data_IF_073024403872
#
_entry.id   IF_073024403872
#
_cell.length_a   1.000
_cell.length_b   1.000
_cell.length_c   1.000
_cell.angle_alpha   90.00
_cell.angle_beta   90.00
_cell.angle_gamma   90.00
#
_symmetry.space_group_name_H-M   'P 1'
#
loop_
_entity.id
_entity.type
_entity.pdbx_description
1 polymer ?
#
# COMPACT_ATOMS: atom_id res chain seq x y z
N UNK A 1 -13.60 9.16 -13.42
CA UNK A 1 -14.37 8.41 -13.16
C UNK A 1 -14.42 9.11 -11.25
N UNK A 2 -15.49 9.40 -10.97
CA UNK A 2 -15.30 8.94 -9.59
C UNK A 2 -15.19 8.28 -8.45
N UNK A 3 -14.63 7.40 -8.25
CA UNK A 3 -14.49 6.43 -7.23
C UNK A 3 -15.67 5.76 -6.49
N UNK A 4 -15.66 6.96 -5.29
CA UNK A 4 -16.96 6.76 -4.33
C UNK A 4 -18.42 7.07 -4.68
N UNK A 5 -18.57 7.40 -5.53
CA UNK A 5 -19.90 8.06 -6.69
C UNK A 5 -20.21 6.37 -7.09
N UNK A 6 -19.10 5.40 -7.60
CA UNK A 6 -19.61 4.41 -7.99
C UNK A 6 -19.63 3.40 -7.13
N UNK A 7 -18.92 3.47 -5.82
CA UNK A 7 -18.42 3.09 -4.50
C UNK A 7 -20.47 2.70 -3.73
N UNK A 8 -20.80 4.58 -3.66
CA UNK A 8 -21.72 4.19 -3.18
C UNK A 8 -23.39 3.65 -3.94
N UNK A 9 -23.22 3.76 -5.27
CA UNK A 9 -24.31 3.17 -6.11
C UNK A 9 -23.95 1.64 -6.21
N UNK A 10 -22.84 0.72 -6.36
CA UNK A 10 -22.80 -0.50 -5.64
C UNK A 10 -23.19 -0.90 -4.50
N UNK A 11 -23.01 0.14 -3.11
CA UNK A 11 -23.34 -0.26 -1.85
C UNK A 11 -25.21 -0.29 -1.88
N UNK A 12 -26.14 0.67 -2.38
CA UNK A 12 -27.44 0.85 -2.88
C UNK A 12 -27.63 -0.44 -3.52
N UNK A 13 -27.13 -0.86 -4.48
CA UNK A 13 -27.56 -2.16 -5.16
C UNK A 13 -27.29 -3.33 -4.54
N UNK A 14 -26.13 -3.27 -3.62
CA UNK A 14 -25.98 -4.58 -2.51
C UNK A 14 -27.21 -4.23 -1.45
N UNK A 15 -28.06 -3.30 -0.88
CA UNK A 15 -28.59 -3.02 -0.24
C UNK A 15 -29.82 -3.66 -0.56
N UNK A 16 -30.55 -3.16 -1.41
CA UNK A 16 -31.88 -3.98 -2.30
C UNK A 16 -31.84 -5.23 -2.19
N UNK A 17 -30.65 -6.06 -2.42
CA UNK A 17 -30.56 -7.32 -2.38
C UNK A 17 -30.76 -8.13 -1.06
N UNK A 18 -29.92 -7.45 0.11
CA UNK A 18 -29.73 -8.33 1.06
C UNK A 18 -31.16 -8.91 1.67
N UNK A 19 -32.39 -8.17 1.35
CA UNK A 19 -33.49 -8.70 2.19
C UNK A 19 -33.92 -10.12 1.39
N UNK A 20 -33.27 -10.19 0.43
CA UNK A 20 -34.41 -11.53 -0.53
C UNK A 20 -33.85 -13.01 -0.18
N UNK A 21 -32.90 -12.83 0.98
CA UNK A 21 -31.70 -14.00 1.36
C UNK A 21 -31.62 -15.33 0.08
N UNK A 22 -31.78 -15.30 -0.93
CA UNK A 22 -31.86 -16.32 -1.77
C UNK A 22 -30.32 -16.31 -2.35
N UNK A 23 -29.90 -17.66 -2.82
CA UNK A 23 -28.29 -17.51 -2.67
C UNK A 23 -27.70 -16.66 -4.03
N UNK A 24 -28.51 -16.79 -5.47
CA UNK A 24 -28.38 -16.13 -6.38
C UNK A 24 -28.20 -14.64 -5.96
N UNK A 25 -28.87 -13.75 -5.27
CA UNK A 25 -29.23 -12.76 -5.38
C UNK A 25 -28.25 -12.11 -4.14
N UNK A 26 -27.85 -12.81 -3.01
CA UNK A 26 -26.76 -12.65 -2.26
C UNK A 26 -25.25 -12.87 -3.04
N UNK A 27 -25.15 -13.65 -3.80
CA UNK A 27 -23.96 -13.73 -4.49
C UNK A 27 -23.74 -12.15 -5.48
N UNK A 28 -25.05 -12.02 -6.33
CA UNK A 28 -25.13 -10.30 -6.33
C UNK A 28 -24.93 -9.06 -5.91
N UNK A 29 -25.30 -9.28 -4.25
CA UNK A 29 -24.83 -8.51 -3.47
C UNK A 29 -23.25 -8.36 -3.04
N UNK A 30 -22.61 -9.83 -3.04
CA UNK A 30 -21.35 -10.16 -2.70
C UNK A 30 -20.32 -9.53 -3.72
N UNK A 31 -20.83 -9.32 -4.95
CA UNK A 31 -20.17 -8.69 -6.38
C UNK A 31 -19.96 -7.32 -6.09
N UNK A 32 -21.30 -6.85 -5.56
CA UNK A 32 -21.49 -5.39 -5.75
C UNK A 32 -20.50 -4.54 -4.18
N UNK A 33 -20.96 -5.53 -3.52
CA UNK A 33 -19.80 -4.77 -1.97
C UNK A 33 -18.47 -4.76 -2.28
N UNK A 34 -17.95 -6.34 -3.02
CA UNK A 34 -16.81 -6.16 -3.85
C UNK A 34 -16.06 -5.04 -4.49
N UNK A 35 -16.97 -4.79 -5.30
CA UNK A 35 -16.87 -3.66 -6.28
C UNK A 35 -16.67 -2.48 -5.55
N UNK A 36 -17.64 -2.13 -4.51
CA UNK A 36 -17.81 -1.12 -3.38
C UNK A 36 -16.41 -0.96 -2.37
N UNK A 37 -15.89 -1.72 -2.39
CA UNK A 37 -14.84 -2.07 -1.78
C UNK A 37 -13.51 -1.52 -2.30
N UNK A 38 -13.40 -2.27 -3.73
CA UNK A 38 -12.26 -1.92 -4.59
C UNK A 38 -12.42 -0.33 -4.68
N UNK A 39 -13.65 0.37 -5.11
CA UNK A 39 -13.78 2.10 -5.58
C UNK A 39 -13.08 2.80 -4.62
N UNK A 40 -13.24 2.19 -3.38
CA UNK A 40 -12.56 3.07 -2.50
C UNK A 40 -11.33 3.08 -1.68
N UNK A 41 -10.78 1.80 -2.35
CA UNK A 41 -8.96 1.57 -2.40
C UNK A 41 -8.66 2.21 -3.78
N UNK A 42 -9.11 2.38 -4.97
CA UNK A 42 -8.31 3.08 -5.50
C UNK A 42 -8.85 4.60 -5.53
N UNK A 43 -10.07 4.90 -4.81
CA UNK A 43 -10.25 6.52 -4.77
C UNK A 43 -8.92 7.04 -3.42
N UNK A 44 -8.46 6.18 -2.24
CA UNK A 44 -7.24 5.93 -1.40
C UNK A 44 -5.96 6.23 -2.86
N UNK A 45 -5.44 5.40 -3.37
CA UNK A 45 -4.68 5.78 -4.21
C UNK A 45 -4.25 6.54 -4.96
N UNK A 46 -5.91 6.84 -5.42
CA UNK A 46 -5.21 8.26 -5.97
C UNK A 46 -5.15 9.16 -4.91
N UNK A 47 -5.15 9.29 -4.24
CA UNK A 47 -4.78 10.34 -3.35
C UNK A 47 -3.38 10.23 -3.02
N UNK A 48 -2.46 9.03 -3.20
CA UNK A 48 -1.12 8.89 -3.36
C UNK A 48 -0.59 9.27 -4.27
N UNK A 49 -1.24 9.15 -5.48
CA UNK A 49 -0.71 9.43 -6.43
C UNK A 49 0.36 9.38 -7.25
N UNK A 50 1.32 11.13 -6.29
CA UNK A 50 2.17 11.73 -6.70
C UNK A 50 3.60 10.90 -6.69
N UNK A 51 3.01 9.92 -5.40
CA UNK A 51 4.04 8.82 -5.22
C UNK A 51 4.51 7.38 -5.47
N UNK A 52 3.06 7.22 -5.82
CA UNK A 52 2.87 5.89 -7.19
C UNK A 52 3.61 5.97 -7.98
N UNK A 53 4.72 4.65 -8.25
CA UNK A 53 5.42 4.45 -9.27
C UNK A 53 3.99 3.90 -10.79
N UNK A 54 4.60 3.52 -11.84
CA UNK A 54 3.79 3.12 -12.71
C UNK A 54 3.30 1.65 -12.47
N UNK A 55 4.82 1.06 -12.31
CA UNK A 55 4.96 -0.50 -11.80
C UNK A 55 3.83 -0.71 -10.22
N UNK A 56 3.47 0.08 -9.17
CA UNK A 56 2.54 0.39 -8.24
C UNK A 56 1.06 -0.01 -8.69
N UNK A 57 1.01 0.60 -9.92
CA UNK A 57 -0.45 1.27 -10.32
C UNK A 57 -0.64 -0.53 -11.38
N UNK A 58 0.21 -1.14 -12.19
CA UNK A 58 0.06 -2.18 -12.44
C UNK A 58 -0.63 -3.29 -11.75
N UNK A 59 -0.22 -3.47 -10.08
CA UNK A 59 -0.98 -4.40 -9.40
C UNK A 59 -2.41 -3.89 -8.86
N UNK A 60 -2.89 -4.36 -9.93
CA UNK A 60 -4.85 -4.14 -9.84
C UNK A 60 -5.36 -4.80 -8.55
N UNK A 61 -4.58 -5.50 -7.77
CA UNK A 61 -5.56 -6.50 -6.52
C UNK A 61 -5.42 -5.45 -5.38
N UNK A 62 -6.45 -5.06 -4.76
CA UNK A 62 -6.66 -4.13 -3.64
C UNK A 62 -5.74 -4.56 -2.18
N UNK A 63 -5.78 -5.98 -2.25
CA UNK A 63 -4.43 -6.33 -0.80
C UNK A 63 -3.10 -5.90 -0.98
N UNK A 64 -2.68 -5.92 -2.37
CA UNK A 64 -1.36 -6.05 -2.77
C UNK A 64 -1.32 -4.10 -2.71
N UNK A 65 -2.04 -3.45 -3.67
CA UNK A 65 -2.14 -1.79 -3.50
C UNK A 65 -1.86 -1.71 -2.38
N UNK A 66 -2.81 -1.84 -1.44
CA UNK A 66 -2.87 -1.52 0.32
C UNK A 66 -1.30 -1.69 0.88
N UNK A 67 -1.05 -2.94 0.80
CA UNK A 67 -0.01 -2.93 1.05
C UNK A 67 1.38 -2.39 0.73
N UNK A 68 1.30 -1.78 -0.79
CA UNK A 68 2.45 -1.32 -1.52
C UNK A 68 2.15 0.22 -1.19
N UNK A 69 1.30 0.93 -1.15
CA UNK A 69 0.81 2.14 -0.71
C UNK A 69 1.28 1.86 1.34
N UNK A 70 1.21 1.04 2.31
CA UNK A 70 2.05 0.86 3.18
C UNK A 70 3.55 1.16 3.35
N UNK A 71 3.82 0.30 2.57
CA UNK A 71 5.35 0.51 2.29
C UNK A 71 5.79 2.14 1.78
N UNK A 72 4.97 2.65 1.27
CA UNK A 72 5.65 4.11 0.71
C UNK A 72 4.44 5.35 1.69
N UNK A 73 3.85 5.03 2.62
CA UNK A 73 2.87 5.77 3.28
C UNK A 73 2.63 5.38 4.22
N UNK A 74 3.43 5.15 5.31
CA UNK A 74 2.94 4.63 6.53
C UNK A 74 1.13 4.25 7.25
N UNK A 75 1.01 5.50 6.81
CA UNK A 75 -0.56 6.28 7.94
C UNK A 75 -1.10 6.13 6.56
N UNK A 76 -1.43 5.43 5.10
CA UNK A 76 -2.37 5.50 4.37
C UNK A 76 -3.23 4.90 4.80
N UNK A 77 -3.71 4.10 5.79
CA UNK A 77 -4.49 2.96 5.70
C UNK A 77 -5.26 3.88 7.21
N UNK A 78 -4.84 4.85 7.83
CA UNK A 78 -5.44 5.80 8.67
C UNK A 78 -6.50 6.59 8.32
N UNK A 79 -7.35 7.26 9.04
CA UNK A 79 -7.66 8.65 8.80
C UNK A 79 -7.56 9.81 9.49
N UNK A 80 -7.75 10.93 8.82
CA UNK A 80 -6.95 12.00 9.30
C UNK A 80 -8.25 12.68 9.99
N UNK A 81 -7.75 13.16 11.06
CA UNK A 81 -8.66 14.12 12.36
C UNK A 81 -8.54 15.80 11.83
N UNK A 82 -9.54 16.62 10.89
CA UNK A 82 -9.55 17.92 10.73
C UNK A 82 -9.92 18.79 11.50
N UNK A 83 -9.70 19.18 12.52
CA UNK A 83 -10.12 20.56 12.99
C UNK A 83 -9.48 22.04 12.25
N UNK A 84 -10.92 22.46 12.68
CA UNK A 84 -10.40 24.36 12.35
C UNK A 84 -10.99 25.27 13.01
N UNK A 85 -10.60 26.36 13.60
CA UNK A 85 -11.20 27.21 14.65
C UNK A 85 -11.02 28.28 13.91
N UNK A 86 -11.14 29.35 14.69
CA UNK A 86 -11.49 30.84 14.16
C UNK A 86 -10.16 31.49 14.48
N UNK A 87 -9.88 32.24 13.49
CA UNK A 87 -8.23 32.89 13.57
C UNK A 87 -8.09 33.93 14.69
N UNK A 88 -9.70 34.54 15.52
CA UNK A 88 -9.47 35.28 16.53
C UNK A 88 -9.49 34.76 18.15
N UNK A 89 -9.94 33.52 17.63
CA UNK A 89 -10.07 32.09 19.13
C UNK A 89 -9.79 31.33 18.93
N UNK A 90 -8.43 30.76 18.86
CA UNK A 90 -7.87 28.91 18.59
C UNK A 90 -9.08 28.16 19.61
N UNK A 91 -9.39 28.42 20.76
CA UNK A 91 -10.71 27.83 21.01
C UNK A 91 -12.06 27.52 20.59
N UNK A 92 -11.92 28.42 20.04
CA UNK A 92 -13.36 28.39 18.63
C UNK A 92 -13.51 27.68 17.70
N UNK A 93 -13.45 26.14 17.86
CA UNK A 93 -13.22 25.06 17.14
C UNK A 93 -14.95 25.21 16.11
N UNK A 94 -15.01 26.15 14.41
CA UNK A 94 -15.91 25.37 13.93
C UNK A 94 -16.29 24.19 13.31
N UNK A 95 -14.96 23.10 12.96
CA UNK A 95 -14.79 22.18 12.70
C UNK A 95 -14.17 21.05 13.07
N UNK A 96 -14.51 19.73 13.77
CA UNK A 96 -13.72 19.00 14.48
C UNK A 96 -14.29 17.64 13.70
N UNK A 97 -13.83 17.17 12.71
CA UNK A 97 -14.16 16.20 11.82
C UNK A 97 -13.22 14.70 11.70
N UNK A 98 -13.75 13.73 11.68
CA UNK A 98 -12.48 12.46 11.46
C UNK A 98 -13.37 11.74 10.32
N UNK A 99 -12.25 11.74 9.36
CA UNK A 99 -12.12 10.53 8.38
C UNK A 99 -12.31 9.50 8.15
N UNK A 100 -13.15 8.00 8.13
CA UNK A 100 -12.96 7.06 8.21
C UNK A 100 -13.06 6.45 6.84
N UNK A 101 -11.60 5.82 6.97
CA UNK A 101 -10.83 4.83 6.03
C UNK A 101 -11.07 3.14 6.43
N UNK A 102 -10.93 2.67 5.16
CA UNK A 102 -10.71 0.93 5.23
C UNK A 102 -9.36 0.85 5.75
N UNK A 103 -8.55 -0.11 7.55
CA UNK A 103 -7.76 -0.33 7.56
C UNK A 103 -7.12 -1.61 6.61
N UNK A 104 -5.92 -1.82 6.27
CA UNK A 104 -5.31 -2.90 5.85
C UNK A 104 -6.24 -4.13 6.44
N UNK A 105 -6.31 -4.44 7.77
CA UNK A 105 -6.80 -5.69 8.71
C UNK A 105 -8.56 -5.84 7.71
N UNK A 106 -9.31 -4.27 8.10
CA UNK A 106 -10.53 -4.69 7.32
C UNK A 106 -10.76 -5.21 5.82
N UNK A 107 -9.87 -4.23 4.84
CA UNK A 107 -9.79 -4.82 3.70
C UNK A 107 -9.47 -6.65 3.77
N UNK A 108 -8.33 -6.85 3.91
CA UNK A 108 -7.91 -8.37 4.18
C UNK A 108 -8.53 -9.23 4.91
N UNK A 109 -9.81 -8.97 6.02
CA UNK A 109 -10.58 -9.65 6.32
C UNK A 109 -11.68 -9.89 5.24
N UNK A 110 -12.36 -8.90 4.93
CA UNK A 110 -13.49 -8.74 4.09
C UNK A 110 -13.20 -9.25 2.77
N UNK A 111 -12.20 -8.74 2.37
CA UNK A 111 -12.03 -8.76 0.47
C UNK A 111 -11.80 -10.43 0.35
N UNK A 112 -11.16 -11.54 1.07
CA UNK A 112 -11.03 -12.70 0.91
C UNK A 112 -12.35 -13.33 1.09
N UNK A 113 -13.01 -12.71 2.23
CA UNK A 113 -14.28 -13.55 2.67
C UNK A 113 -15.49 -12.94 1.58
N UNK A 114 -15.95 -12.34 0.78
CA UNK A 114 -16.73 -11.67 -0.18
C UNK A 114 -15.93 -12.95 -1.58
N UNK A 115 -14.81 -12.97 -1.87
CA UNK A 115 -14.57 -13.40 -2.99
C UNK A 115 -14.69 -15.00 -2.73
N UNK A 116 -14.98 -15.49 -1.53
CA UNK A 116 -15.61 -17.01 -1.29
C UNK A 116 -16.61 -17.76 -1.89
N UNK A 117 -17.80 -16.21 -1.75
CA UNK A 117 -19.31 -16.39 -2.07
C UNK A 117 -19.26 -16.42 -3.49
N UNK A 118 -18.12 -15.95 -4.41
CA UNK A 118 -18.52 -15.73 -5.67
C UNK A 118 -17.80 -16.91 -6.47
N UNK A 119 -16.67 -17.77 -5.96
CA UNK A 119 -16.54 -19.16 -6.21
C UNK A 119 -17.73 -20.37 -6.01
N UNK A 120 -17.58 -21.17 -7.06
CA UNK A 120 -17.82 -22.29 -6.95
C UNK A 120 -17.63 -22.94 -5.81
N UNK A 121 -18.62 -23.18 -4.47
CA UNK A 121 -18.12 -24.29 -3.83
C UNK A 121 -18.75 -25.81 -3.52
N UNK A 122 -17.33 -26.66 -3.37
CA UNK A 122 -17.48 -27.94 -3.91
C UNK A 122 -16.85 -28.76 -1.98
N UNK A 123 -17.18 -29.68 -1.63
CA UNK A 123 -16.44 -30.48 -0.39
C UNK A 123 -15.23 -31.18 -0.91
N UNK A 124 -14.74 -32.25 0.06
CA UNK A 124 -13.41 -32.64 -0.26
C UNK A 124 -13.72 -33.76 -1.43
N UNK A 125 -15.22 -34.35 -1.33
CA UNK A 125 -15.35 -35.41 -2.68
C UNK A 125 -15.64 -34.60 -4.24
N UNK A 126 -15.35 -33.62 -4.13
CA UNK A 126 -15.68 -32.40 -5.65
C UNK A 126 -17.46 -32.13 -5.45
N UNK A 127 -18.12 -32.92 -4.71
CA UNK A 127 -19.41 -32.04 -4.82
C UNK A 127 -20.04 -31.05 -4.31
N UNK A 128 -21.15 -30.25 -5.38
CA UNK A 128 -21.32 -28.91 -5.12
C UNK A 128 -21.68 -28.52 -3.64
N UNK A 129 -21.32 -27.64 -2.91
CA UNK A 129 -21.87 -27.08 -1.36
C UNK A 129 -23.08 -25.95 -1.48
N UNK A 130 -24.11 -25.86 -1.24
CA UNK A 130 -24.87 -24.82 -1.50
C UNK A 130 -24.41 -23.64 -0.14
N UNK A 131 -24.76 -22.32 -0.53
CA UNK A 131 -24.25 -21.55 0.52
C UNK A 131 -24.91 -21.35 1.64
N UNK A 132 -24.58 -21.43 2.87
CA UNK A 132 -25.36 -20.79 4.24
C UNK A 132 -25.77 -19.50 3.95
N UNK A 133 -26.71 -19.42 3.15
CA UNK A 133 -27.61 -17.69 3.23
C UNK A 133 -27.92 -17.22 4.50
N UNK A 134 -28.22 -17.50 5.38
CA UNK A 134 -27.97 -17.01 6.72
C UNK A 134 -26.29 -16.16 6.80
N UNK A 135 -25.84 -16.80 7.48
CA UNK A 135 -24.51 -17.00 7.49
C UNK A 135 -23.76 -15.75 6.28
N UNK A 136 -24.10 -16.16 4.61
CA UNK A 136 -23.28 -15.47 4.11
C UNK A 136 -24.18 -13.83 4.38
N UNK A 137 -25.37 -13.83 4.23
CA UNK A 137 -26.01 -12.74 4.42
C UNK A 137 -25.73 -11.61 5.73
N UNK A 138 -25.63 -12.36 6.46
CA UNK A 138 -25.02 -11.46 8.49
C UNK A 138 -23.91 -11.12 7.71
N UNK A 139 -22.73 -11.85 6.92
CA UNK A 139 -21.79 -11.47 6.78
C UNK A 139 -21.92 -10.28 5.64
N UNK A 140 -22.43 -10.15 4.93
CA UNK A 140 -22.54 -8.85 3.91
C UNK A 140 -23.15 -7.68 4.59
N UNK A 141 -24.46 -7.82 5.31
CA UNK A 141 -24.91 -6.87 6.02
C UNK A 141 -23.90 -6.05 7.14
N UNK A 142 -22.73 -6.63 7.94
CA UNK A 142 -21.47 -6.34 8.63
C UNK A 142 -21.16 -5.19 7.81
N UNK A 143 -20.51 -6.17 6.33
CA UNK A 143 -19.73 -5.32 5.69
C UNK A 143 -20.40 -3.67 5.07
N UNK A 144 -21.69 -4.08 4.43
CA UNK A 144 -22.24 -2.97 3.87
C UNK A 144 -22.08 -1.79 5.47
N UNK A 145 -22.62 -2.00 6.54
CA UNK A 145 -22.61 -0.86 6.99
C UNK A 145 -21.01 -0.10 7.23
N UNK A 146 -19.85 -1.01 7.25
CA UNK A 146 -18.42 -0.27 7.31
C UNK A 146 -18.36 -0.13 6.51
N UNK A 147 -19.17 -0.18 5.01
CA UNK A 147 -18.92 0.41 3.99
C UNK A 147 -19.27 2.05 3.54
N UNK A 148 -20.79 1.76 4.38
CA UNK A 148 -21.68 3.34 4.48
C UNK A 148 -21.23 4.02 5.48
N UNK A 149 -20.28 3.52 6.09
CA UNK A 149 -19.77 4.49 7.38
C UNK A 149 -18.46 5.51 6.80
N UNK A 150 -18.04 4.60 5.96
CA UNK A 150 -16.07 4.86 5.19
C UNK A 150 -16.75 6.05 4.11
N UNK A 151 -18.17 5.32 3.28
CA UNK A 151 -18.43 6.28 1.75
C UNK A 151 -19.09 7.91 2.66
N UNK A 152 -19.89 7.64 3.43
CA UNK A 152 -20.31 8.97 4.49
C UNK A 152 -19.70 9.64 5.23
N UNK A 153 -18.51 9.32 5.29
CA UNK A 153 -17.55 9.94 6.27
C UNK A 153 -17.32 11.50 6.19
N UNK A 154 -17.70 12.28 6.83
CA UNK A 154 -17.92 13.84 6.68
C UNK A 154 -16.99 13.98 5.99
N UNK A 155 -15.80 13.98 5.67
CA UNK A 155 -14.62 14.31 5.31
C UNK A 155 -13.56 13.10 4.39
N UNK A 156 -13.13 13.55 3.53
CA UNK A 156 -12.71 12.37 2.54
C UNK A 156 -11.41 12.95 1.67
N UNK A 157 -10.58 11.68 1.39
CA UNK A 157 -9.51 11.93 0.42
C UNK A 157 -8.21 13.05 0.45
N UNK A 158 -8.36 12.70 2.03
CA UNK A 158 -7.29 13.38 2.90
C UNK A 158 -6.19 12.63 2.60
N UNK A 159 -4.95 13.70 2.55
CA UNK A 159 -3.26 12.78 2.32
C UNK A 159 -2.51 14.40 2.59
N UNK A 160 -1.76 13.91 3.51
CA UNK A 160 -0.76 15.04 3.66
C UNK A 160 0.21 15.34 2.82
N UNK A 161 -0.64 16.65 2.10
CA UNK A 161 0.06 16.49 0.23
C UNK A 161 1.95 17.60 0.69
N UNK A 162 1.89 18.41 1.79
CA UNK A 162 3.18 18.66 1.86
C UNK A 162 4.08 17.48 2.75
N UNK A 163 3.97 16.41 3.28
CA UNK A 163 4.61 15.31 3.21
C UNK A 163 4.54 14.06 2.32
N UNK A 164 4.52 14.45 1.12
CA UNK A 164 4.41 13.13 -0.05
C UNK A 164 6.01 13.32 -0.71
N UNK A 165 7.01 12.96 -0.77
CA UNK A 165 8.07 12.99 -1.39
C UNK A 165 8.33 12.35 -2.83
N UNK A 166 8.82 12.72 -3.70
CA UNK A 166 9.67 11.75 -4.54
C UNK A 166 10.29 12.10 -5.05
N UNK A 167 11.33 11.12 -5.61
CA UNK A 167 12.87 11.18 -6.36
C UNK A 167 12.88 9.92 -7.41
N UNK A 168 14.21 10.05 -8.08
CA UNK A 168 14.22 9.21 -9.37
C UNK A 168 15.02 8.31 -8.87
N UNK A 169 14.84 6.91 -8.76
CA UNK A 169 15.74 6.01 -8.30
C UNK A 169 17.17 6.15 -8.97
N UNK A 170 17.96 6.24 -8.35
CA UNK A 170 19.86 6.47 -8.80
C UNK A 170 20.47 5.13 -9.44
N UNK A 171 19.61 3.66 -9.43
CA UNK A 171 20.05 2.20 -10.06
C UNK A 171 19.32 2.49 -11.58
N UNK A 172 18.16 3.00 -11.51
CA UNK A 172 17.00 2.43 -12.98
C UNK A 172 16.07 3.28 -13.41
N UNK A 173 15.98 4.57 -12.39
CA UNK A 173 15.81 5.84 -13.05
C UNK A 173 14.27 5.64 -12.78
N UNK A 174 13.39 4.62 -12.12
CA UNK A 174 11.97 4.51 -11.34
C UNK A 174 11.75 5.35 -10.48
N UNK A 175 10.14 6.00 -10.68
CA UNK A 175 9.92 7.05 -9.31
C UNK A 175 9.46 6.02 -8.13
N UNK A 176 10.84 6.84 -6.65
CA UNK A 176 10.82 6.20 -5.59
C UNK A 176 10.03 7.31 -4.89
N UNK A 177 8.79 6.81 -4.12
CA UNK A 177 7.72 8.02 -3.09
C UNK A 177 8.03 7.49 -2.18
N UNK A 178 7.67 8.49 -1.14
CA UNK A 178 8.02 8.22 0.58
C UNK A 178 7.07 9.38 1.04
N UNK A 179 6.31 8.89 2.07
CA UNK A 179 5.68 9.58 3.21
C UNK A 179 6.76 9.45 4.63
N UNK A 180 6.97 10.51 5.16
CA UNK A 180 8.09 10.42 6.10
C UNK A 180 7.22 9.57 7.49
N UNK A 181 7.69 8.59 8.28
CA UNK A 181 7.43 8.46 9.49
C UNK A 181 7.32 9.40 10.48
N UNK A 182 6.10 10.10 10.46
CA UNK A 182 6.86 11.20 12.10
C UNK A 182 7.21 11.01 13.41
N UNK A 183 7.52 9.34 13.54
CA UNK A 183 7.76 8.79 15.01
C UNK A 183 9.36 8.90 14.60
N UNK A 184 9.61 8.58 13.70
CA UNK A 184 11.08 8.47 13.70
C UNK A 184 11.48 9.27 12.34
N UNK A 185 13.02 9.66 13.10
CA UNK A 185 13.83 10.42 12.05
C UNK A 185 14.72 9.93 10.51
N UNK A 186 14.75 8.50 10.87
CA UNK A 186 15.57 7.82 10.40
C UNK A 186 15.03 6.25 9.61
N UNK A 187 14.91 5.93 8.57
CA UNK A 187 13.81 4.40 8.42
C UNK A 187 14.94 4.59 6.66
N UNK A 188 14.51 3.30 6.58
CA UNK A 188 15.17 2.69 5.31
C UNK A 188 14.16 2.21 4.16
N UNK A 189 14.56 2.69 2.77
CA UNK A 189 13.17 2.52 1.52
C UNK A 189 14.03 1.65 0.54
N UNK A 190 13.15 1.22 -0.12
CA UNK A 190 13.25 0.39 -1.56
C UNK A 190 12.87 0.82 -2.81
N UNK A 191 13.06 0.60 -3.90
CA UNK A 191 12.76 0.88 -5.19
C UNK A 191 12.00 0.24 -5.33
N UNK A 192 10.49 1.06 -5.88
CA UNK A 192 9.40 -0.05 -6.30
C UNK A 192 9.28 -0.69 -7.36
N UNK A 193 10.27 -0.51 -8.47
CA UNK A 193 10.72 -1.30 -9.49
C UNK A 193 11.30 -3.04 -8.75
N UNK A 194 9.98 -3.98 -8.70
CA UNK A 194 10.64 -5.02 -8.48
C UNK A 194 11.82 -5.86 -9.03
N UNK A 195 12.23 -5.44 -10.32
CA UNK A 195 13.48 -5.92 -10.76
C UNK A 195 15.19 -4.95 -10.19
N UNK A 196 14.65 -4.22 -9.35
CA UNK A 196 15.59 -2.76 -9.22
C UNK A 196 15.78 -3.69 -7.35
N UNK A 197 17.17 -3.53 -7.07
CA UNK A 197 17.89 -4.03 -5.69
C UNK A 197 17.75 -3.12 -5.02
N UNK A 198 17.73 -1.32 -5.42
CA UNK A 198 18.25 0.11 -4.51
C UNK A 198 17.72 0.31 -3.59
N UNK A 199 18.26 0.45 -2.07
CA UNK A 199 17.62 1.29 -1.36
C UNK A 199 18.66 2.38 -0.62
N UNK A 200 17.89 3.08 0.13
CA UNK A 200 18.52 3.93 0.55
C UNK A 200 17.88 4.26 2.42
N UNK A 201 18.96 5.19 2.45
CA UNK A 201 18.85 5.13 4.08
C UNK A 201 18.50 7.25 3.72
N UNK A 202 16.52 7.19 4.55
CA UNK A 202 16.17 8.27 4.64
C UNK A 202 16.21 8.69 5.38
N UNK A 203 16.73 10.03 5.44
CA UNK A 203 16.16 11.12 7.12
C UNK A 203 15.27 12.21 6.50
N UNK A 204 14.37 12.37 8.03
CA UNK A 204 13.60 13.41 7.80
C UNK A 204 13.41 14.42 8.97
N UNK A 205 13.51 15.73 8.48
CA UNK A 205 13.64 16.59 9.30
C UNK A 205 11.95 17.25 9.44
N UNK A 206 11.47 17.10 10.59
CA UNK A 206 10.16 16.90 10.77
C UNK A 206 9.90 18.56 10.98
N UNK A 207 11.17 19.43 11.55
CA UNK A 207 11.04 21.14 11.74
C UNK A 207 11.10 22.05 10.32
N UNK A 208 12.22 21.50 9.93
CA UNK A 208 11.79 22.44 8.10
C UNK A 208 11.22 21.84 7.45
N UNK A 209 10.80 20.44 7.28
CA UNK A 209 9.99 19.47 6.82
C UNK A 209 10.45 19.36 5.59
N UNK A 210 12.04 18.49 5.42
CA UNK A 210 12.87 18.38 4.64
C UNK A 210 13.10 16.71 4.40
N UNK A 211 13.40 16.39 3.74
CA UNK A 211 13.58 14.98 3.42
C UNK A 211 14.86 14.69 2.86
N UNK A 212 16.20 13.92 3.27
CA UNK A 212 17.26 13.68 2.60
C UNK A 212 17.58 12.28 2.65
N UNK A 213 18.20 11.75 1.35
CA UNK A 213 18.25 10.54 1.37
C UNK A 213 19.67 9.98 0.74
N UNK A 214 20.39 9.04 1.21
CA UNK A 214 21.92 8.26 0.61
C UNK A 214 21.34 7.41 0.14
N UNK A 215 22.66 6.99 -0.54
CA UNK A 215 22.78 4.92 -1.44
C UNK A 215 22.60 4.18 -0.33
N UNK A 216 21.78 3.37 0.07
CA UNK A 216 22.16 2.09 0.70
C UNK A 216 23.35 1.28 0.21
N UNK A 217 24.60 1.95 -0.02
CA UNK A 217 25.63 1.39 -0.63
C UNK A 217 27.00 0.64 0.39
N UNK A 218 27.89 -0.25 -0.38
CA UNK A 218 28.42 -0.59 0.26
C UNK A 218 30.14 -0.56 -0.42
N UNK A 219 31.21 0.01 -0.10
CA UNK A 219 32.21 -0.27 -1.01
C UNK A 219 32.97 -1.45 -0.67
N UNK A 220 33.35 -2.00 -2.14
CA UNK A 220 33.91 -3.47 -1.99
C UNK A 220 35.10 -2.76 -3.02
N UNK A 221 36.70 -3.84 -2.72
CA UNK A 221 37.40 -3.39 -3.50
C UNK A 221 37.66 -5.01 -4.89
N UNK A 222 37.99 -4.52 -5.91
CA UNK A 222 37.92 -5.58 -6.52
C UNK A 222 38.73 -6.48 -6.33
N UNK A 223 38.50 -7.59 -6.83
CA UNK A 223 39.67 -8.84 -6.48
C UNK A 223 41.00 -9.10 -7.33
N UNK A 224 40.67 -8.22 -8.38
CA UNK A 224 42.04 -8.39 -9.27
C UNK A 224 43.17 -7.41 -8.31
N UNK A 225 44.03 -8.06 -7.94
CA UNK A 225 45.49 -7.46 -7.10
C UNK A 225 45.73 -6.58 -7.67
N UNK A 226 46.21 -6.30 -9.13
CA UNK A 226 46.48 -5.37 -9.87
C UNK A 226 45.36 -4.08 -10.05
N UNK A 227 44.37 -3.97 -9.87
CA UNK A 227 43.07 -2.90 -10.27
C UNK A 227 43.44 -2.26 -8.82
N UNK A 228 42.55 -2.82 -7.72
CA UNK A 228 42.77 -2.37 -6.65
C UNK A 228 41.04 -1.11 -6.43
N UNK A 229 40.85 -1.22 -7.52
CA UNK A 229 39.24 -0.45 -7.75
C UNK A 229 38.44 -0.64 -6.83
N UNK A 230 38.05 0.82 -5.83
CA UNK A 230 36.57 0.77 -5.41
C UNK A 230 35.43 0.35 -6.01
N UNK A 231 34.57 -0.01 -5.96
CA UNK A 231 33.42 -0.58 -5.95
C UNK A 231 32.05 -0.43 -5.36
N UNK A 232 31.24 0.99 -5.99
CA UNK A 232 30.03 0.66 -4.65
C UNK A 232 29.18 -0.64 -5.17
N UNK A 233 28.70 -1.14 -4.15
CA UNK A 233 27.59 -2.35 -4.37
C UNK A 233 26.28 -2.13 -3.65
N UNK A 234 25.20 -1.88 -4.12
CA UNK A 234 23.82 -1.95 -3.21
C UNK A 234 23.68 -3.21 -2.48
N UNK A 235 23.42 -2.33 -1.17
CA UNK A 235 23.77 -3.35 0.25
C UNK A 235 22.96 -4.63 -0.33
N UNK A 236 21.20 -4.58 -0.96
CA UNK A 236 20.74 -5.72 -1.06
C UNK A 236 21.34 -6.88 -2.17
N UNK A 237 22.34 -6.08 -3.16
CA UNK A 237 22.78 -7.22 -4.06
C UNK A 237 24.25 -7.61 -2.92
N UNK A 238 24.45 -7.95 -1.90
CA UNK A 238 25.36 -8.56 -0.83
C UNK A 238 24.75 -9.64 -0.66
N UNK A 239 24.58 -10.76 -1.74
CA UNK A 239 24.38 -12.03 -1.09
C UNK A 239 25.44 -12.97 -1.62
N UNK A 240 25.83 -14.09 -1.05
CA UNK A 240 26.73 -15.17 -1.20
C UNK A 240 26.02 -15.45 -2.68
N UNK A 241 26.89 -15.75 -3.61
CA UNK A 241 27.44 -16.47 -5.17
C UNK A 241 26.92 -15.08 -5.42
N UNK A 242 26.25 -14.07 -5.47
CA UNK A 242 26.09 -12.69 -6.43
C UNK A 242 27.53 -11.92 -6.98
N UNK A 243 27.47 -11.45 -8.00
CA UNK A 243 28.32 -10.91 -9.25
C UNK A 243 28.14 -9.70 -9.01
N UNK A 244 29.14 -8.87 -9.82
CA UNK A 244 29.73 -7.77 -9.61
C UNK A 244 30.68 -7.31 -10.69
N UNK A 245 30.57 -6.59 -12.06
CA UNK A 245 31.88 -6.39 -12.80
C UNK A 245 32.24 -4.98 -12.10
N UNK A 246 33.72 -5.34 -12.42
CA UNK A 246 34.58 -3.95 -11.98
C UNK A 246 34.60 -2.91 -13.57
N UNK A 247 34.08 -1.59 -13.41
CA UNK A 247 33.74 -0.88 -14.43
C UNK A 247 35.49 -0.52 -15.17
N UNK A 248 35.93 -0.82 -13.86
CA UNK A 248 37.78 -0.46 -14.52
C UNK A 248 38.79 -2.12 -15.61
N UNK A 249 38.69 -2.98 -14.59
CA UNK A 249 39.21 -3.93 -14.76
C UNK A 249 38.48 -4.53 -16.20
N UNK A 250 37.17 -4.52 -15.91
CA UNK A 250 35.97 -6.02 -16.36
C UNK A 250 36.02 -7.29 -15.93
N UNK A 251 36.99 -7.36 -14.93
CA UNK A 251 36.96 -8.21 -14.23
C UNK A 251 35.25 -9.12 -13.11
N UNK A 252 34.69 -9.83 -13.64
CA UNK A 252 33.68 -10.58 -12.81
C UNK A 252 34.05 -10.85 -11.58
N UNK A 253 33.20 -10.03 -10.15
CA UNK A 253 33.37 -10.52 -8.81
C UNK A 253 32.50 -10.86 -8.86
N UNK A 254 33.14 -12.30 -7.52
CA UNK A 254 31.56 -12.96 -6.95
C UNK A 254 31.54 -12.63 -5.40
N UNK A 255 30.61 -12.23 -4.76
CA UNK A 255 30.00 -11.74 -3.62
C UNK A 255 31.02 -13.39 -2.45
N UNK A 256 31.79 -13.54 -1.79
CA UNK A 256 31.49 -14.54 -0.68
C UNK A 256 31.27 -13.46 0.72
N UNK A 257 30.06 -14.01 1.52
CA UNK A 257 30.21 -13.52 2.95
C UNK A 257 30.29 -14.69 3.97
N UNK A 258 30.62 -14.74 5.08
CA UNK A 258 30.92 -15.50 6.07
C UNK A 258 30.63 -14.57 7.49
N UNK A 259 29.54 -15.39 8.32
CA UNK A 259 29.36 -14.61 9.82
C UNK A 259 31.02 -15.36 10.83
N UNK A 260 31.70 -14.23 11.03
CA UNK A 260 32.49 -14.17 12.21
C UNK A 260 32.17 -14.74 13.61
N UNK A 261 32.01 -15.97 13.79
CA UNK A 261 31.68 -16.60 15.47
C UNK A 261 33.51 -15.22 16.29
N UNK A 262 32.69 -14.40 16.91
CA UNK A 262 33.75 -13.68 17.83
C UNK A 262 33.70 -14.79 19.24
#
# INVERSE_FOLDING_TARGET
>A
MKYRDVARGCLNRANAMLPSNSEEVLRYAALELRQCLECLIYERACCYKSVLSNDDLKEWQPSRLIKRLLEIAPYADKGFRLTMASKEDENDIIMDETERVLSRKELSKHYHKIGSYLHASFNSDLEPIALNTTSVNKSLERLSTLLDEVINSPIAKLAPKAGLFAFDCKKCGERVGCEPNYTVSEFNLHCSNSKCSASYEVTFDAVNHQLSYEPDIVSATCAKKDCLNSVSIWQRDIKHGNTFTCGKCGLLNVIGYSISLA
#
